data_IF_823921053018
#
_entry.id   IF_823921053018
#
_cell.length_a   1.000
_cell.length_b   1.000
_cell.length_c   1.000
_cell.angle_alpha   90.00
_cell.angle_beta   90.00
_cell.angle_gamma   90.00
#
_symmetry.space_group_name_H-M   'P 1'
#
loop_
_entity.id
_entity.type
_entity.pdbx_description
1 polymer ?
#
# COMPACT_ATOMS: atom_id res chain seq x y z
N UNK A 1 19.73 2.77 1.73
CA UNK A 1 18.95 3.67 2.30
C UNK A 1 18.51 3.48 3.13
N UNK A 2 18.31 4.45 4.52
CA UNK A 2 17.93 4.27 5.75
C UNK A 2 16.51 4.41 5.61
N UNK A 3 15.87 3.36 6.62
CA UNK A 3 13.99 3.10 6.13
C UNK A 3 13.32 4.36 6.87
N UNK A 4 14.11 5.05 7.86
CA UNK A 4 13.29 6.51 8.66
C UNK A 4 13.45 7.51 7.31
N UNK A 5 14.37 8.06 6.31
CA UNK A 5 14.03 8.56 5.10
C UNK A 5 13.12 8.25 4.00
N UNK A 6 12.84 6.57 3.96
CA UNK A 6 11.69 5.97 3.51
C UNK A 6 10.53 6.36 3.72
N UNK A 7 10.11 6.70 5.47
CA UNK A 7 9.17 7.12 5.78
C UNK A 7 8.58 8.33 5.90
N UNK A 8 9.83 9.22 6.19
CA UNK A 8 9.64 10.50 6.42
C UNK A 8 8.98 11.40 4.44
N UNK A 9 9.73 10.59 3.20
CA UNK A 9 9.43 11.32 2.06
C UNK A 9 7.61 10.67 1.48
N UNK A 10 7.55 9.52 2.04
CA UNK A 10 6.49 8.94 1.48
C UNK A 10 5.22 10.03 2.62
N UNK A 11 5.57 10.19 3.82
CA UNK A 11 5.02 11.15 4.63
C UNK A 11 4.80 12.83 3.89
N UNK A 12 5.55 13.05 3.47
CA UNK A 12 5.47 14.18 2.40
C UNK A 12 5.10 13.93 1.33
N UNK A 13 4.94 12.75 0.87
CA UNK A 13 4.35 12.88 -0.14
C UNK A 13 2.45 12.65 0.11
N UNK A 14 1.91 11.39 0.83
CA UNK A 14 0.80 11.15 1.33
C UNK A 14 -0.04 11.82 2.48
N UNK A 15 0.67 12.94 3.11
CA UNK A 15 0.50 13.47 4.31
C UNK A 15 0.78 13.38 5.49
N UNK A 16 0.60 14.27 6.63
CA UNK A 16 1.59 13.56 7.30
C UNK A 16 -0.40 13.28 8.15
N UNK A 17 -1.52 12.28 7.98
CA UNK A 17 -2.23 11.61 8.89
C UNK A 17 -2.07 10.36 8.62
N UNK A 18 -1.44 9.73 7.29
CA UNK A 18 -0.82 8.62 6.56
C UNK A 18 -0.76 7.23 7.74
N UNK A 19 -1.39 6.49 8.25
CA UNK A 19 -0.74 5.55 8.62
C UNK A 19 0.02 4.62 8.01
N UNK A 20 0.73 3.89 9.54
CA UNK A 20 1.80 2.77 8.47
C UNK A 20 1.71 1.34 9.54
N UNK A 21 1.33 0.34 8.76
CA UNK A 21 1.48 -0.88 9.87
C UNK A 21 2.45 -1.61 10.84
N UNK A 22 2.37 -1.69 11.51
CA UNK A 22 3.08 -1.97 12.51
C UNK A 22 4.85 -2.82 12.27
N UNK A 23 4.42 -3.32 11.08
CA UNK A 23 5.48 -4.10 10.46
C UNK A 23 6.43 -3.11 9.56
N UNK A 24 5.72 -2.09 8.84
CA UNK A 24 6.54 -1.68 8.03
C UNK A 24 7.83 -1.09 7.95
N UNK A 25 8.38 -0.46 9.13
CA UNK A 25 9.83 -0.70 9.64
C UNK A 25 10.82 -1.54 8.94
N UNK A 26 9.98 -3.08 9.64
CA UNK A 26 10.94 -4.65 9.16
C UNK A 26 10.60 -4.40 7.87
N UNK A 27 9.64 -4.10 7.00
CA UNK A 27 9.40 -4.51 5.58
C UNK A 27 10.40 -3.57 4.86
N UNK A 28 10.09 -2.15 4.94
CA UNK A 28 11.24 -1.21 4.17
C UNK A 28 12.69 -1.66 4.83
N UNK A 29 12.79 -1.63 5.98
CA UNK A 29 14.68 -2.15 6.04
C UNK A 29 15.32 -3.33 5.26
N UNK A 30 14.01 -3.93 4.65
CA UNK A 30 14.47 -5.47 4.15
C UNK A 30 14.73 -4.97 1.94
N UNK A 31 14.30 -4.19 1.95
CA UNK A 31 13.69 -3.12 0.69
C UNK A 31 15.24 -3.02 -0.10
N UNK A 32 15.72 -3.48 -0.92
CA UNK A 32 16.85 -3.05 -1.34
C UNK A 32 16.94 -1.70 -2.18
N UNK A 33 17.60 -0.80 -2.53
CA UNK A 33 17.65 0.43 -2.87
C UNK A 33 16.74 0.89 -3.56
N UNK A 34 16.76 0.43 -4.59
CA UNK A 34 15.72 0.37 -6.14
C UNK A 34 14.26 0.14 -5.46
N UNK A 35 14.27 -1.13 -5.04
CA UNK A 35 13.20 -1.24 -4.45
C UNK A 35 12.58 0.16 -3.25
N UNK A 36 12.89 0.59 -2.57
CA UNK A 36 12.54 1.29 -1.77
C UNK A 36 12.41 2.54 -2.87
N UNK A 37 13.00 3.29 -3.51
CA UNK A 37 12.20 4.11 -5.05
C UNK A 37 11.45 3.40 -5.80
N UNK A 38 11.17 2.33 -5.67
CA UNK A 38 9.87 2.01 -6.66
C UNK A 38 8.80 2.06 -5.92
N UNK A 39 8.78 1.91 -4.53
CA UNK A 39 7.68 1.93 -3.68
C UNK A 39 7.29 3.61 -3.81
N UNK A 40 8.34 4.12 -3.31
CA UNK A 40 7.98 5.84 -3.39
C UNK A 40 7.30 6.57 -4.63
N UNK A 41 8.15 6.18 -5.65
CA UNK A 41 7.58 6.30 -7.26
C UNK A 41 6.33 5.88 -7.29
N UNK A 42 5.66 5.01 -6.93
CA UNK A 42 4.30 4.36 -7.11
C UNK A 42 3.72 5.16 -6.23
N UNK A 43 4.09 5.63 -4.65
CA UNK A 43 2.70 6.38 -4.26
C UNK A 43 3.10 7.89 -4.89
N UNK A 44 4.10 8.55 -5.53
CA UNK A 44 3.44 9.39 -5.92
C UNK A 44 2.61 9.30 -7.13
N UNK A 45 3.05 8.42 -7.96
CA UNK A 45 2.14 7.97 -8.89
C UNK A 45 0.36 7.71 -8.76
N UNK A 46 0.23 7.13 -7.23
CA UNK A 46 -0.99 7.00 -6.81
C UNK A 46 -1.70 8.63 -6.34
N UNK A 47 -0.97 9.54 -5.73
CA UNK A 47 -1.25 10.66 -5.81
C UNK A 47 -1.80 11.85 -6.62
N UNK A 48 -0.95 11.24 -8.07
CA UNK A 48 -1.39 11.97 -9.21
C UNK A 48 -2.55 11.36 -9.87
N UNK A 49 -3.00 10.38 -9.36
CA UNK A 49 -4.06 10.00 -10.03
C UNK A 49 -3.31 8.97 -11.32
N UNK A 50 -2.15 8.22 -11.17
CA UNK A 50 -1.63 7.75 -12.61
C UNK A 50 -1.68 6.36 -11.95
N UNK A 51 -2.16 6.21 -11.03
CA UNK A 51 -1.86 4.29 -10.73
C UNK A 51 -3.36 4.14 -10.65
N UNK A 52 -3.73 2.65 -10.80
CA UNK A 52 -5.40 2.25 -11.29
C UNK A 52 -5.95 1.78 -9.54
N UNK A 53 -6.33 2.41 -8.93
CA UNK A 53 -7.05 1.81 -7.68
C UNK A 53 -8.27 1.29 -8.04
N UNK A 54 -9.16 0.19 -6.68
CA UNK A 54 -10.50 -0.04 -7.19
C UNK A 54 -11.28 0.21 -5.48
N UNK A 55 -12.34 0.14 -5.81
CA UNK A 55 -13.72 0.47 -4.50
C UNK A 55 -14.07 -0.77 -4.16
N UNK A 56 -13.40 -1.13 -2.36
CA UNK A 56 -13.70 -2.13 -1.85
C UNK A 56 -15.40 -2.70 -2.24
N UNK A 57 -15.43 -4.36 -2.53
CA UNK A 57 -16.67 -5.19 -2.42
C UNK A 57 -17.58 -4.62 -1.52
N UNK A 58 -17.07 -4.59 -0.48
CA UNK A 58 -18.01 -4.85 0.81
C UNK A 58 -18.88 -2.62 1.06
N UNK A 59 -19.93 -2.80 0.76
CA UNK A 59 -20.87 -2.03 1.40
C UNK A 59 -20.65 -0.69 2.00
N UNK A 60 -19.95 -1.84 3.60
CA UNK A 60 -19.18 -0.65 4.57
C UNK A 60 -17.67 0.32 4.00
N UNK A 61 -17.47 -0.67 2.72
CA UNK A 61 -16.00 -0.05 2.48
C UNK A 61 -15.96 1.44 1.69
N UNK A 62 -17.13 1.76 0.88
CA UNK A 62 -17.60 2.18 -0.49
C UNK A 62 -16.99 3.50 -0.54
N UNK A 63 -16.61 3.89 0.85
CA UNK A 63 -15.90 5.29 0.99
C UNK A 63 -14.66 5.16 0.79
N UNK A 64 -13.83 4.33 0.57
CA UNK A 64 -12.64 4.20 0.29
C UNK A 64 -12.05 3.75 -1.29
N UNK A 65 -11.11 3.93 -1.76
CA UNK A 65 -10.30 3.79 -2.86
C UNK A 65 -8.75 3.01 -2.27
N UNK A 66 -8.70 2.12 -3.18
CA UNK A 66 -7.53 1.13 -2.64
C UNK A 66 -6.68 0.60 -3.82
N UNK A 67 -5.53 0.82 -3.60
CA UNK A 67 -4.22 0.43 -4.49
C UNK A 67 -3.11 -0.85 -4.23
N UNK A 68 -2.83 -1.59 -4.82
CA UNK A 68 -2.81 -2.70 -4.24
C UNK A 68 -1.15 -2.97 -5.11
N UNK A 69 -0.33 -3.18 -4.67
CA UNK A 69 0.99 -3.13 -5.90
C UNK A 69 2.05 -4.55 -5.15
N UNK A 70 2.75 -5.66 -6.20
CA UNK A 70 3.93 -6.27 -5.72
C UNK A 70 4.79 -5.04 -5.70
N UNK A 71 6.18 -4.76 -4.34
CA UNK A 71 6.93 -4.42 -4.13
C UNK A 71 8.22 -4.91 -4.50
N UNK A 72 8.31 -6.20 -4.30
CA UNK A 72 9.44 -7.28 -4.19
C UNK A 72 8.95 -8.59 -4.24
N UNK A 73 9.53 -9.80 -4.42
CA UNK A 73 9.02 -11.06 -4.48
C UNK A 73 8.50 -11.61 -3.70
N UNK A 74 8.68 -11.29 -2.36
CA UNK A 74 7.92 -11.29 -0.75
C UNK A 74 7.53 -10.04 -0.18
N UNK A 75 7.95 -8.62 -0.69
CA UNK A 75 6.65 -7.55 0.00
C UNK A 75 5.64 -7.23 -0.77
N UNK A 76 4.66 -6.55 -0.41
CA UNK A 76 3.74 -6.53 -1.39
C UNK A 76 2.85 -4.96 -0.07
N UNK A 77 2.53 -3.98 -1.31
CA UNK A 77 2.07 -2.90 -0.32
C UNK A 77 -0.02 -2.81 -0.52
N UNK A 78 -0.22 -2.11 -0.41
CA UNK A 78 -1.61 -1.48 -0.19
C UNK A 78 -1.86 -0.30 0.61
N UNK A 79 -2.49 0.56 -0.57
CA UNK A 79 -2.38 1.75 0.10
C UNK A 79 -4.15 2.28 0.04
N UNK A 80 -4.64 2.66 0.85
CA UNK A 80 -5.83 3.00 1.34
C UNK A 80 -5.62 4.84 1.41
N UNK A 81 -7.55 4.89 0.75
CA UNK A 81 -7.28 6.38 0.58
C UNK A 81 -9.04 6.49 0.80
N UNK A 82 -9.36 7.53 1.35
CA UNK A 82 -10.38 7.76 1.16
C UNK A 82 -11.08 8.74 0.11
N UNK A 83 -12.14 8.52 -0.63
CA UNK A 83 -12.64 9.32 -1.56
C UNK A 83 -12.73 10.64 -1.31
N UNK A 84 -12.09 11.50 -2.45
CA UNK A 84 -12.22 12.93 -2.55
C UNK A 84 -11.50 13.62 -1.20
N UNK A 85 -10.31 12.83 -0.71
CA UNK A 85 -9.87 12.86 0.72
C UNK A 85 -8.67 12.67 0.88
N UNK A 86 -7.49 12.78 2.08
CA UNK A 86 -6.43 12.18 2.04
C UNK A 86 -6.31 10.76 2.12
N UNK A 87 -4.69 10.40 2.38
CA UNK A 87 -4.33 8.65 2.28
C UNK A 87 -4.38 8.85 3.70
N UNK A 88 -5.08 7.55 3.99
CA UNK A 88 -5.57 7.11 5.27
C UNK A 88 -4.36 5.82 6.21
N UNK A 89 -3.73 5.04 5.12
CA UNK A 89 -3.23 4.04 5.40
C UNK A 89 -1.72 3.47 4.20
N UNK A 90 -0.76 3.13 4.50
CA UNK A 90 0.32 2.53 3.72
C UNK A 90 0.60 1.07 4.34
N UNK A 91 -0.29 0.29 4.11
CA UNK A 91 0.54 -1.17 4.63
C UNK A 91 1.66 -1.86 3.81
N UNK A 92 2.38 -1.97 4.22
CA UNK A 92 3.36 -3.34 3.77
C UNK A 92 3.98 -4.55 4.79
N UNK A 93 3.24 -5.40 3.92
CA UNK A 93 3.76 -6.59 4.33
C UNK A 93 4.03 -7.87 3.22
N UNK A 94 4.00 -9.19 3.50
CA UNK A 94 4.14 -10.35 3.07
C UNK A 94 2.63 -10.67 2.26
N UNK A 95 2.48 -11.55 1.45
CA UNK A 95 1.96 -12.01 0.56
C UNK A 95 0.14 -12.33 1.64
N UNK A 96 0.20 -13.31 2.72
CA UNK A 96 -0.37 -13.84 3.43
C UNK A 96 -1.67 -13.12 4.17
N UNK A 97 -0.75 -11.39 4.73
CA UNK A 97 -0.99 -10.45 5.60
C UNK A 97 -1.61 -9.96 4.62
N UNK A 98 -1.18 -9.59 3.21
CA UNK A 98 -1.80 -8.68 2.05
C UNK A 98 -3.10 -9.52 1.80
N UNK A 99 -3.39 -10.53 1.75
CA UNK A 99 -4.43 -11.54 1.28
C UNK A 99 -5.76 -11.35 2.44
N UNK A 100 -5.30 -11.27 3.77
CA UNK A 100 -5.91 -10.87 4.62
C UNK A 100 -6.60 -9.49 4.72
N UNK A 101 -5.94 -8.56 4.53
CA UNK A 101 -6.20 -7.15 3.66
C UNK A 101 -7.05 -6.66 2.77
N UNK A 102 -7.20 -7.97 1.90
CA UNK A 102 -7.77 -7.64 0.51
C UNK A 102 -9.15 -8.60 1.18
N UNK A 103 -8.97 -9.98 2.03
CA UNK A 103 -10.32 -10.78 2.11
C UNK A 103 -11.40 -9.76 3.06
N UNK A 104 -10.58 -9.20 4.35
CA UNK A 104 -11.60 -7.70 4.93
C UNK A 104 -11.85 -6.84 4.19
N UNK A 105 -11.30 -6.32 3.00
CA UNK A 105 -12.17 -4.95 2.28
C UNK A 105 -13.09 -6.20 1.21
N UNK A 106 -13.32 -7.37 1.58
CA UNK A 106 -13.91 -8.07 0.25
C UNK A 106 -13.69 -8.31 -1.05
N UNK A 107 -12.19 -7.98 -1.27
CA UNK A 107 -11.63 -8.54 -2.48
C UNK A 107 -11.39 -10.26 -2.53
N UNK A 108 -11.27 -10.73 -3.55
CA UNK A 108 -10.84 -12.22 -3.65
C UNK A 108 -9.75 -12.23 -3.00
N UNK A 109 -8.68 -13.07 -2.65
CA UNK A 109 -7.40 -13.20 -3.13
C UNK A 109 -6.56 -13.39 -3.71
N UNK A 110 -5.25 -12.27 -3.70
CA UNK A 110 -4.39 -12.65 -4.88
C UNK A 110 -3.79 -14.33 -5.50
N UNK A 111 -3.83 -15.26 -4.54
CA UNK A 111 -3.56 -16.76 -4.58
C UNK A 111 -4.70 -17.75 -5.43
N UNK A 112 -5.80 -16.71 -5.66
CA UNK A 112 -6.74 -17.36 -6.45
C UNK A 112 -6.67 -17.25 -7.87
N UNK A 113 -5.26 -17.20 -8.78
CA UNK A 113 -5.02 -17.42 -9.95
C UNK A 113 -4.11 -18.46 -9.70
N UNK A 114 -4.53 -19.39 -9.76
CA UNK A 114 -3.72 -21.02 -9.83
C UNK A 114 -5.08 -22.22 -10.48
N UNK A 115 -5.00 -22.00 -11.82
CA UNK A 115 -5.95 -22.57 -12.72
C UNK A 115 -5.50 -22.37 -13.95
#
# INVERSE_FOLDING_TARGET
MDGSKVREELITILGNNVKFNKRFDEFVSKLKEGMAGDLIDWCKRCKENKELGSVPPRKEFKNLYVFFRKIASDVRAVLIKEQNKEFIELILDNHGYYDDARAKLGYKKSSHYGS
#
